data_IF_041938384380
#
_entry.id   IF_041938384380
#
_cell.length_a   1.000
_cell.length_b   1.000
_cell.length_c   1.000
_cell.angle_alpha   90.00
_cell.angle_beta   90.00
_cell.angle_gamma   90.00
#
_symmetry.space_group_name_H-M   'P 1'
#
loop_
_entity.id
_entity.type
_entity.pdbx_description
1 polymer ?
#
# COMPACT_ATOMS: atom_id res chain seq x y z
N UNK A 1 -20.87 36.60 19.73
CA UNK A 1 -20.22 35.48 20.02
C UNK A 1 -21.19 34.46 18.30
N UNK A 2 -20.66 33.72 17.45
CA UNK A 2 -20.94 33.08 16.42
C UNK A 2 -22.32 31.55 16.95
N UNK A 3 -23.47 31.69 16.10
CA UNK A 3 -24.54 30.39 16.90
C UNK A 3 -23.04 29.34 16.08
N UNK A 4 -23.89 27.92 17.09
CA UNK A 4 -23.31 26.64 16.36
C UNK A 4 -23.92 26.28 14.86
N UNK A 5 -23.05 25.32 13.70
CA UNK A 5 -23.56 24.63 13.11
C UNK A 5 -25.25 23.89 12.89
N UNK A 6 -25.92 23.99 12.44
CA UNK A 6 -27.09 23.25 12.36
C UNK A 6 -27.46 22.20 12.13
N UNK A 7 -27.68 21.08 13.08
CA UNK A 7 -27.63 19.69 13.07
C UNK A 7 -28.90 18.97 12.36
N UNK A 8 -29.13 19.58 11.29
CA UNK A 8 -30.47 19.47 10.73
C UNK A 8 -30.39 18.29 9.59
N UNK A 9 -29.04 17.80 9.30
CA UNK A 9 -28.46 16.69 8.44
C UNK A 9 -29.56 15.34 9.21
N UNK A 10 -29.40 15.41 10.02
CA UNK A 10 -30.09 13.61 10.75
C UNK A 10 -31.43 13.67 10.52
N UNK A 11 -32.29 14.72 10.65
CA UNK A 11 -33.74 14.18 10.78
C UNK A 11 -34.23 14.47 9.09
N UNK A 12 -34.12 14.25 8.12
CA UNK A 12 -34.84 14.62 7.37
C UNK A 12 -34.49 13.18 6.18
N UNK A 13 -34.44 12.27 7.33
CA UNK A 13 -34.04 10.61 6.80
C UNK A 13 -35.01 10.22 7.04
N UNK A 14 -36.48 10.40 7.88
CA UNK A 14 -37.11 10.11 8.80
C UNK A 14 -38.47 10.56 8.03
N UNK A 15 -38.68 11.70 7.56
CA UNK A 15 -40.00 12.33 6.92
C UNK A 15 -40.16 11.64 5.67
N UNK A 16 -40.10 10.68 5.40
CA UNK A 16 -40.53 10.04 3.85
C UNK A 16 -40.79 9.03 3.51
N UNK A 17 -41.74 8.67 4.87
CA UNK A 17 -42.87 7.47 5.38
C UNK A 17 -44.18 8.13 5.77
N UNK A 18 -44.86 8.93 5.25
CA UNK A 18 -46.44 9.07 5.26
C UNK A 18 -47.28 8.73 4.38
N UNK A 19 -47.95 8.28 3.84
CA UNK A 19 -48.83 8.18 2.55
C UNK A 19 -49.89 8.85 2.36
N UNK A 20 -50.35 9.16 1.17
CA UNK A 20 -51.68 9.05 0.29
C UNK A 20 -51.69 11.24 0.20
N UNK A 21 -51.88 11.68 -1.05
CA UNK A 21 -53.24 11.90 -2.09
C UNK A 21 -52.69 12.52 -3.13
N UNK A 22 -53.07 12.35 -4.73
CA UNK A 22 -53.00 12.62 -6.07
C UNK A 22 -53.81 14.58 -6.38
N UNK A 23 -52.29 14.90 -7.22
CA UNK A 23 -52.17 16.02 -8.05
C UNK A 23 -51.27 16.53 -8.16
N UNK A 24 -50.40 16.75 -8.88
CA UNK A 24 -50.04 17.55 -10.11
C UNK A 24 -49.32 17.19 -11.07
N UNK A 25 -49.47 17.20 -12.32
CA UNK A 25 -48.44 17.05 -13.52
C UNK A 25 -47.50 18.09 -13.72
N UNK A 26 -46.52 18.11 -13.35
CA UNK A 26 -45.56 18.46 -14.12
C UNK A 26 -43.88 18.81 -13.17
N UNK A 27 -43.08 18.32 -13.81
CA UNK A 27 -41.86 18.49 -13.47
C UNK A 27 -40.53 17.60 -12.53
N UNK A 28 -40.38 16.58 -12.39
CA UNK A 28 -39.50 16.13 -11.58
C UNK A 28 -38.84 15.01 -12.01
N UNK A 29 -38.89 14.31 -13.65
CA UNK A 29 -37.86 12.80 -13.40
C UNK A 29 -36.42 13.05 -13.19
N UNK A 30 -36.16 14.72 -13.23
CA UNK A 30 -34.69 14.43 -12.73
C UNK A 30 -34.46 14.40 -11.53
N UNK A 31 -35.23 15.20 -10.26
CA UNK A 31 -35.30 14.78 -8.43
C UNK A 31 -35.09 12.85 -8.51
N UNK A 32 -36.12 12.63 -8.94
CA UNK A 32 -36.43 11.22 -8.69
C UNK A 32 -35.15 10.34 -9.12
N UNK A 33 -34.45 10.43 -10.17
CA UNK A 33 -33.60 10.06 -10.84
C UNK A 33 -31.95 10.13 -10.56
N UNK A 34 -32.13 11.45 -9.62
CA UNK A 34 -30.72 12.00 -8.86
C UNK A 34 -31.03 11.60 -7.60
N UNK A 35 -31.77 11.43 -7.06
CA UNK A 35 -32.24 10.57 -5.15
C UNK A 35 -32.08 9.65 -5.27
N UNK A 36 -32.09 8.63 -6.60
CA UNK A 36 -32.03 7.05 -6.68
C UNK A 36 -30.42 6.52 -7.28
N UNK A 37 -29.97 7.73 -7.83
CA UNK A 37 -28.51 7.76 -8.61
C UNK A 37 -27.52 7.90 -6.95
N UNK A 38 -27.76 8.94 -6.08
CA UNK A 38 -27.47 9.06 -5.28
C UNK A 38 -27.28 8.10 -3.79
N UNK A 39 -28.68 7.51 -3.71
CA UNK A 39 -28.55 6.01 -2.76
C UNK A 39 -27.99 5.15 -3.36
N UNK A 40 -27.75 4.82 -4.48
CA UNK A 40 -26.93 3.90 -5.12
C UNK A 40 -25.32 3.99 -4.98
N UNK A 41 -25.06 5.31 -5.18
CA UNK A 41 -23.85 5.65 -4.32
C UNK A 41 -23.36 5.30 -3.11
N UNK A 42 -24.39 5.33 -2.33
CA UNK A 42 -24.38 5.33 -0.87
C UNK A 42 -23.84 3.95 -0.63
N UNK A 43 -25.05 3.13 -1.24
CA UNK A 43 -25.11 1.31 -0.75
C UNK A 43 -23.62 1.07 -1.64
N UNK A 44 -23.06 1.81 -2.40
CA UNK A 44 -21.36 1.04 -2.76
C UNK A 44 -20.51 1.96 -2.19
N UNK A 45 -20.60 2.74 -1.41
CA UNK A 45 -19.90 3.40 -0.69
C UNK A 45 -19.47 2.68 0.59
N UNK A 46 -20.95 2.44 1.12
CA UNK A 46 -21.02 1.23 2.35
C UNK A 46 -20.63 -0.04 2.09
N UNK A 47 -20.38 -0.80 0.58
CA UNK A 47 -20.27 -1.82 0.27
C UNK A 47 -18.49 -1.79 0.34
N UNK A 48 -17.94 -0.53 -0.14
CA UNK A 48 -16.78 -0.97 -0.48
C UNK A 48 -16.08 -0.45 1.12
N UNK A 49 -17.02 0.08 1.80
CA UNK A 49 -16.52 0.39 3.59
C UNK A 49 -16.38 -1.13 4.05
N UNK A 50 -17.45 -1.91 3.98
CA UNK A 50 -17.45 -3.28 4.64
C UNK A 50 -15.85 -4.30 3.67
N UNK A 51 -15.94 -4.12 2.86
CA UNK A 51 -14.63 -5.01 2.09
C UNK A 51 -13.33 -4.18 2.65
N UNK A 52 -13.28 -3.02 2.75
CA UNK A 52 -12.03 -2.47 3.79
C UNK A 52 -11.52 -3.22 5.18
N UNK A 53 -13.25 -3.10 5.46
CA UNK A 53 -13.28 -3.27 7.02
C UNK A 53 -12.54 -4.92 7.78
N UNK A 54 -12.86 -5.70 6.22
CA UNK A 54 -12.63 -7.50 6.56
C UNK A 54 -10.81 -7.33 6.40
N UNK A 55 -10.35 -6.60 5.70
CA UNK A 55 -8.93 -6.85 5.74
C UNK A 55 -8.36 -6.08 6.50
N UNK A 56 -8.60 -5.26 7.56
CA UNK A 56 -7.56 -4.89 8.56
C UNK A 56 -7.27 -5.74 9.76
N UNK A 57 -5.99 -5.37 10.22
CA UNK A 57 -5.18 -6.15 11.08
C UNK A 57 -6.17 -6.41 12.41
N UNK A 58 -5.54 -8.02 12.72
CA UNK A 58 -6.21 -8.50 13.91
C UNK A 58 -6.40 -7.09 15.38
N UNK A 59 -5.03 -6.75 15.72
CA UNK A 59 -4.60 -5.74 16.51
C UNK A 59 -5.15 -4.20 16.42
N UNK A 60 -5.52 -4.20 15.07
CA UNK A 60 -6.55 -2.92 15.03
C UNK A 60 -8.10 -3.22 15.55
N UNK A 61 -8.49 -4.73 15.02
CA UNK A 61 -9.46 -4.97 15.79
C UNK A 61 -10.25 -5.19 17.50
N UNK A 62 -9.77 -3.97 18.15
CA UNK A 62 -9.54 -3.58 19.50
C UNK A 62 -11.04 -4.12 19.65
N UNK A 63 -11.39 -4.45 21.31
CA UNK A 63 -12.54 -4.90 21.99
C UNK A 63 -13.96 -4.01 21.73
N UNK A 64 -14.09 -3.36 20.42
CA UNK A 64 -15.17 -2.71 19.89
C UNK A 64 -15.57 -3.13 18.09
N UNK A 65 -16.23 -2.67 17.38
CA UNK A 65 -16.57 -2.29 16.15
C UNK A 65 -14.84 -1.77 15.61
N UNK A 66 -14.29 -2.52 14.76
CA UNK A 66 -13.57 -1.33 13.80
C UNK A 66 -14.01 0.25 13.70
N UNK A 67 -13.77 0.61 13.07
CA UNK A 67 -13.82 2.43 12.61
C UNK A 67 -14.03 2.18 11.55
N UNK A 68 -14.44 3.43 10.64
CA UNK A 68 -14.33 3.47 8.99
C UNK A 68 -13.19 4.12 8.92
N UNK A 69 -12.80 5.15 10.21
CA UNK A 69 -11.36 5.90 10.13
C UNK A 69 -10.51 4.77 10.23
N UNK A 70 -10.24 3.72 11.30
CA UNK A 70 -9.22 2.80 11.25
C UNK A 70 -9.15 2.23 9.82
N UNK A 71 -10.12 1.60 9.33
CA UNK A 71 -10.27 0.94 7.78
C UNK A 71 -9.50 1.76 6.97
N UNK A 72 -9.81 3.25 6.56
CA UNK A 72 -9.50 3.87 6.16
C UNK A 72 -7.49 4.64 6.06
N UNK A 73 -7.38 4.89 7.41
CA UNK A 73 -5.90 4.90 8.15
C UNK A 73 -5.07 3.56 7.66
N UNK A 74 -5.60 2.42 7.75
CA UNK A 74 -4.93 1.07 7.11
C UNK A 74 -4.94 0.91 5.65
N UNK A 75 -5.53 1.31 5.10
CA UNK A 75 -5.54 1.40 3.45
C UNK A 75 -4.41 2.46 2.86
N UNK A 76 -4.35 3.57 3.97
CA UNK A 76 -3.73 4.51 3.32
C UNK A 76 -1.87 3.79 3.82
N UNK A 77 -1.91 3.51 4.79
CA UNK A 77 -0.75 3.03 5.13
C UNK A 77 0.27 1.40 4.54
N UNK A 78 -0.80 1.08 4.03
CA UNK A 78 -0.69 -0.03 2.79
C UNK A 78 0.14 0.57 1.62
N UNK A 79 -0.87 1.74 0.95
CA UNK A 79 -0.31 2.48 -0.34
C UNK A 79 1.07 3.13 -0.03
N UNK A 80 1.66 3.75 1.05
CA UNK A 80 2.66 4.34 1.64
C UNK A 80 3.94 2.81 1.52
N UNK A 81 3.53 2.10 2.18
CA UNK A 81 4.33 0.96 2.13
C UNK A 81 4.45 0.17 1.30
N UNK A 82 3.73 0.11 0.32
CA UNK A 82 3.89 -0.40 -1.30
C UNK A 82 4.69 0.71 -2.05
N UNK A 83 4.73 1.42 -1.75
CA UNK A 83 5.51 2.64 -2.70
C UNK A 83 7.09 2.76 -2.09
N UNK A 84 6.98 2.76 -0.69
CA UNK A 84 8.32 2.65 -0.18
C UNK A 84 9.29 1.39 -0.33
N UNK A 85 8.27 0.32 -0.43
CA UNK A 85 8.79 -1.23 -1.34
C UNK A 85 9.21 -1.50 -2.68
N UNK A 86 8.44 -0.37 -3.41
CA UNK A 86 8.90 -0.27 -4.95
C UNK A 86 10.31 0.30 -4.78
N UNK A 87 10.40 1.90 -4.10
CA UNK A 87 11.19 2.41 -4.36
C UNK A 87 12.56 1.62 -3.83
N UNK A 88 12.55 0.85 -2.58
CA UNK A 88 13.41 0.11 -1.92
C UNK A 88 13.98 -0.84 -2.70
N UNK A 89 13.57 -1.62 -3.72
CA UNK A 89 13.51 -2.82 -4.88
C UNK A 89 13.93 -1.92 -6.28
N UNK A 90 13.47 -0.61 -6.35
CA UNK A 90 13.99 0.42 -7.56
C UNK A 90 15.84 0.30 -7.32
N UNK A 91 15.99 1.13 -6.24
CA UNK A 91 17.19 1.31 -5.78
C UNK A 91 18.17 0.29 -5.85
N UNK A 92 17.72 -1.29 -5.18
CA UNK A 92 18.83 -1.99 -5.26
C UNK A 92 18.65 -2.56 -6.75
N UNK A 93 17.69 -2.55 -7.90
CA UNK A 93 17.80 -2.96 -8.92
C UNK A 93 18.71 -2.05 -9.71
N UNK A 94 18.78 -0.65 -9.80
CA UNK A 94 19.68 0.19 -10.06
C UNK A 94 20.96 0.16 -10.03
N UNK A 95 21.05 -0.05 -8.14
CA UNK A 95 22.86 -0.66 -7.74
C UNK A 95 22.88 -1.82 -8.56
N UNK A 96 22.48 -2.77 -9.14
CA UNK A 96 22.71 -3.89 -9.82
C UNK A 96 23.06 -3.63 -11.23
N UNK A 97 22.21 -2.54 -12.10
CA UNK A 97 22.28 -2.38 -13.07
C UNK A 97 23.75 -1.32 -13.31
N UNK A 98 23.88 -0.53 -12.18
CA UNK A 98 24.89 0.64 -12.59
C UNK A 98 25.97 0.50 -11.94
N UNK A 99 26.87 -1.28 -11.22
CA UNK A 99 27.82 -1.75 -11.40
C UNK A 99 28.30 -2.21 -12.28
N UNK A 100 28.13 -1.62 -13.54
CA UNK A 100 28.65 -2.25 -14.26
C UNK A 100 29.52 -0.87 -14.97
N UNK A 101 29.98 -0.32 -13.71
CA UNK A 101 31.41 0.58 -13.77
C UNK A 101 32.32 -0.28 -13.30
N UNK A 102 33.41 -1.77 -13.98
CA UNK A 102 33.78 -2.43 -13.45
C UNK A 102 35.53 -1.36 -13.56
N UNK A 103 35.67 -0.50 -12.59
CA UNK A 103 36.91 0.05 -12.59
C UNK A 103 37.45 0.41 -11.25
N UNK A 104 37.00 -0.65 -10.37
CA UNK A 104 37.96 -0.95 -8.57
C UNK A 104 38.33 -2.16 -8.77
N UNK A 105 39.80 -2.73 -9.47
CA UNK A 105 40.44 -3.54 -9.42
C UNK A 105 39.86 -5.01 -9.30
N UNK A 106 39.33 -5.26 -10.73
CA UNK A 106 38.78 -6.82 -10.93
C UNK A 106 40.11 -7.37 -11.05
N UNK A 107 40.45 -8.38 -10.46
CA UNK A 107 41.46 -9.88 -10.58
C UNK A 107 40.89 -10.76 -10.83
N UNK A 108 42.01 -11.08 -11.94
CA UNK A 108 41.70 -12.53 -12.42
C UNK A 108 42.10 -13.62 -11.22
N UNK A 109 40.84 -14.72 -11.80
CA UNK A 109 41.32 -16.23 -11.07
C UNK A 109 42.68 -16.29 -10.68
N UNK A 110 43.40 -16.33 -12.08
CA UNK A 110 44.83 -16.61 -11.94
C UNK A 110 45.52 -15.70 -11.05
N UNK A 111 45.29 -14.28 -11.70
CA UNK A 111 46.12 -13.22 -10.66
C UNK A 111 46.37 -13.76 -9.25
N UNK A 112 44.96 -13.94 -8.55
CA UNK A 112 44.69 -14.27 -7.23
C UNK A 112 45.03 -15.73 -6.55
N UNK A 113 45.33 -16.62 -7.61
CA UNK A 113 46.26 -17.94 -7.25
C UNK A 113 48.08 -17.25 -7.38
N UNK A 114 48.43 -16.64 -8.02
CA UNK A 114 49.40 -16.10 -8.41
C UNK A 114 50.14 -15.64 -7.42
N UNK A 115 49.17 -14.60 -6.49
CA UNK A 115 49.40 -13.91 -5.16
C UNK A 115 49.32 -14.63 -3.98
N UNK A 116 48.37 -15.89 -3.88
CA UNK A 116 48.45 -17.06 -2.99
C UNK A 116 49.46 -17.90 -3.08
N UNK A 117 50.05 -18.18 -4.19
CA UNK A 117 51.33 -19.53 -4.49
C UNK A 117 52.50 -18.94 -3.80
N UNK A 118 53.03 -17.20 -3.66
CA UNK A 118 53.81 -16.42 -3.22
C UNK A 118 53.99 -16.96 -2.00
N UNK A 119 52.80 -16.85 -0.87
CA UNK A 119 52.60 -16.76 0.60
C UNK A 119 52.59 -18.28 1.18
N UNK A 120 52.01 -19.40 0.06
CA UNK A 120 51.88 -20.84 0.43
C UNK A 120 53.16 -21.08 0.23
N UNK A 121 54.39 -21.19 -0.55
CA UNK A 121 55.64 -21.18 -0.44
C UNK A 121 56.46 -21.22 0.28
N UNK A 122 56.10 -20.20 1.08
CA UNK A 122 56.43 -19.85 2.69
C UNK A 122 56.34 -20.21 4.18
N UNK A 123 55.03 -20.92 3.90
CA UNK A 123 54.00 -21.24 4.91
C UNK A 123 53.72 -22.56 4.16
N UNK A 124 54.02 -23.78 4.74
CA UNK A 124 52.95 -25.39 4.40
C UNK A 124 52.13 -25.49 4.84
N UNK A 125 52.03 -24.67 6.40
CA UNK A 125 50.71 -24.79 7.54
C UNK A 125 49.63 -24.04 6.95
N UNK A 126 49.57 -23.37 5.41
CA UNK A 126 48.58 -22.23 5.20
C UNK A 126 47.73 -22.38 4.08
N UNK A 127 46.56 -22.62 3.68
CA UNK A 127 45.82 -22.88 3.15
C UNK A 127 44.76 -21.69 2.37
N UNK A 128 44.68 -21.17 1.15
CA UNK A 128 43.75 -20.08 0.64
C UNK A 128 42.92 -20.80 -0.37
N UNK A 129 41.51 -20.04 0.04
CA UNK A 129 40.31 -20.09 -0.60
C UNK A 129 39.79 -18.82 -1.08
N UNK A 130 39.05 -18.85 -2.25
CA UNK A 130 38.24 -17.83 -3.47
C UNK A 130 36.63 -18.14 -2.94
N UNK A 131 36.45 -17.04 -3.08
CA UNK A 131 34.85 -17.15 -2.98
C UNK A 131 34.05 -16.43 -3.72
N UNK A 132 32.91 -16.87 -4.84
CA UNK A 132 32.14 -15.80 -5.73
C UNK A 132 30.31 -16.04 -4.87
N UNK A 133 30.36 -14.57 -4.59
CA UNK A 133 29.11 -13.94 -4.21
C UNK A 133 28.29 -14.33 -5.50
N UNK A 134 28.58 -13.73 -6.41
CA UNK A 134 27.34 -13.84 -7.24
C UNK A 134 27.53 -15.63 -7.69
N UNK A 135 28.01 -16.94 -7.81
CA UNK A 135 27.85 -17.61 -8.49
C UNK A 135 28.09 -18.87 -7.56
N UNK A 136 28.30 -18.13 -6.02
CA UNK A 136 28.29 -19.28 -4.80
C UNK A 136 29.06 -20.14 -5.34
N UNK A 137 30.15 -19.94 -6.23
CA UNK A 137 31.47 -21.51 -6.37
C UNK A 137 32.20 -20.96 -5.08
#
# INVERSE_FOLDING_TARGET
SPSPPSSSLAYSLLSASSEQDPLSTSGCSSNEQHQTARVQTQKEMLKALKELKVRLPAECKGKGRSSTLDALQYALNCVKQVRANQEYYHQWSVEECHGCSLDLSAHTAEELDNIASEYTLKNTDTFSMAVSFLTGR
#
